data_IF_168885201692
#
_entry.id   IF_168885201692
#
_cell.length_a   1.000
_cell.length_b   1.000
_cell.length_c   1.000
_cell.angle_alpha   90.00
_cell.angle_beta   90.00
_cell.angle_gamma   90.00
#
_symmetry.space_group_name_H-M   'P 1'
#
loop_
_entity.id
_entity.type
_entity.pdbx_description
1 polymer ?
2 non-polymer ?
3 water ?
#
# COMPACT_ATOMS: atom_id res chain seq x y z
N UNK A 10 18.75 -3.38 4.67
CA UNK A 10 17.89 -2.60 3.73
C UNK A 10 17.57 -3.37 2.47
N UNK A 11 16.40 -3.05 1.92
CA UNK A 11 15.84 -3.77 0.79
C UNK A 11 15.85 -2.88 -0.44
N UNK A 12 16.13 -3.42 -1.60
CA UNK A 12 16.13 -2.63 -2.83
C UNK A 12 14.67 -2.34 -3.27
N UNK A 13 14.38 -1.09 -3.58
CA UNK A 13 13.12 -0.64 -4.13
C UNK A 13 13.25 -0.44 -5.62
N UNK A 14 12.36 -0.90 -6.45
CA UNK A 14 11.12 -1.58 -6.09
C UNK A 14 11.30 -2.98 -5.63
N UNK A 15 10.48 -3.37 -4.65
CA UNK A 15 10.65 -4.62 -3.99
C UNK A 15 9.39 -5.44 -4.22
N UNK A 16 9.57 -6.70 -4.54
CA UNK A 16 8.48 -7.65 -4.65
C UNK A 16 8.45 -8.63 -3.47
N UNK A 17 7.36 -8.61 -2.73
CA UNK A 17 7.11 -9.50 -1.64
C UNK A 17 6.14 -10.55 -2.14
N UNK A 18 6.55 -11.82 -2.34
CA UNK A 18 5.60 -12.86 -2.67
C UNK A 18 4.67 -13.12 -1.56
N UNK A 19 3.41 -13.43 -1.85
CA UNK A 19 2.39 -13.74 -0.87
C UNK A 19 1.92 -15.20 -1.12
N UNK A 20 2.63 -16.18 -0.58
CA UNK A 20 2.39 -17.55 -1.03
C UNK A 20 0.95 -18.05 -0.81
N UNK A 21 0.34 -18.52 -1.89
CA UNK A 21 -1.02 -19.01 -1.81
C UNK A 21 -2.08 -17.89 -1.75
N UNK A 22 -1.61 -16.64 -1.97
CA UNK A 22 -2.42 -15.48 -1.95
C UNK A 22 -2.74 -14.91 -0.62
N UNK A 23 -3.55 -13.90 -0.59
CA UNK A 23 -4.01 -13.34 0.70
C UNK A 23 -5.21 -14.02 1.19
N UNK A 24 -5.42 -13.87 2.46
CA UNK A 24 -6.52 -14.51 3.19
C UNK A 24 -6.85 -13.59 4.35
N UNK A 25 -8.11 -13.62 4.81
CA UNK A 25 -8.41 -12.86 6.00
C UNK A 25 -7.49 -13.36 7.13
N UNK A 26 -7.18 -12.37 7.96
CA UNK A 26 -6.26 -12.45 9.09
C UNK A 26 -4.79 -12.36 8.77
N UNK A 27 -4.43 -12.23 7.50
CA UNK A 27 -3.07 -11.93 7.12
C UNK A 27 -2.75 -10.46 7.34
N UNK A 28 -1.61 -10.20 8.01
CA UNK A 28 -1.19 -8.85 8.32
C UNK A 28 0.14 -8.60 7.66
N UNK A 29 0.21 -7.59 6.77
CA UNK A 29 1.41 -7.24 6.12
C UNK A 29 1.98 -6.01 6.79
N UNK A 30 3.25 -6.01 7.11
CA UNK A 30 3.85 -4.87 7.80
C UNK A 30 5.03 -4.39 6.97
N UNK A 31 5.03 -3.10 6.64
CA UNK A 31 6.12 -2.48 5.86
C UNK A 31 6.73 -1.36 6.67
N UNK A 32 8.02 -1.41 6.84
CA UNK A 32 8.75 -0.35 7.59
C UNK A 32 9.71 0.33 6.64
N UNK A 33 9.74 1.67 6.64
CA UNK A 33 10.71 2.36 5.82
C UNK A 33 10.75 3.82 6.23
N UNK A 34 11.46 4.59 5.44
CA UNK A 34 11.60 6.03 5.63
C UNK A 34 11.35 6.72 4.37
N UNK A 35 10.56 7.78 4.41
CA UNK A 35 10.25 8.56 3.21
C UNK A 35 11.47 9.39 2.85
N UNK A 36 11.85 9.39 1.57
CA UNK A 36 13.00 10.19 1.13
C UNK A 36 12.70 11.70 1.30
N UNK A 37 13.74 12.54 1.50
CA UNK A 37 13.41 13.94 1.82
C UNK A 37 12.57 14.75 0.81
N UNK A 38 12.69 14.47 -0.47
CA UNK A 38 11.92 15.20 -1.48
C UNK A 38 10.92 14.33 -2.17
N UNK A 39 10.17 13.57 -1.37
CA UNK A 39 9.38 12.55 -1.99
C UNK A 39 8.25 13.10 -2.82
N UNK A 40 7.96 12.37 -3.89
CA UNK A 40 6.80 12.66 -4.70
C UNK A 40 5.68 11.62 -4.55
N UNK A 41 6.04 10.35 -4.43
CA UNK A 41 5.01 9.28 -4.34
C UNK A 41 5.55 8.03 -3.73
N UNK A 42 4.64 7.25 -3.18
CA UNK A 42 4.92 5.87 -2.68
C UNK A 42 3.81 5.03 -3.29
N UNK A 43 4.07 3.75 -3.57
CA UNK A 43 3.00 2.89 -4.00
C UNK A 43 3.13 1.49 -3.46
N UNK A 44 1.99 0.96 -3.02
CA UNK A 44 1.90 -0.47 -2.70
C UNK A 44 0.94 -1.04 -3.70
N UNK A 45 1.32 -2.12 -4.38
CA UNK A 45 0.44 -2.78 -5.39
C UNK A 45 0.28 -4.26 -5.14
N UNK A 46 -0.89 -4.63 -4.60
CA UNK A 46 -1.24 -6.07 -4.38
C UNK A 46 -1.67 -6.56 -5.76
N UNK A 47 -0.96 -7.53 -6.32
CA UNK A 47 -1.22 -8.00 -7.68
C UNK A 47 -1.81 -9.36 -7.81
N UNK A 48 -2.68 -9.47 -8.82
CA UNK A 48 -3.21 -10.77 -9.27
C UNK A 48 -2.78 -10.88 -10.73
N UNK A 49 -1.66 -11.53 -10.96
CA UNK A 49 -1.03 -11.48 -12.29
C UNK A 49 -0.75 -10.05 -12.71
N UNK A 50 -1.22 -9.65 -13.88
CA UNK A 50 -1.10 -8.26 -14.29
C UNK A 50 -2.08 -7.28 -13.68
N UNK A 51 -3.15 -7.83 -13.14
CA UNK A 51 -4.11 -7.00 -12.43
C UNK A 51 -3.57 -6.50 -11.10
N UNK A 52 -4.03 -5.30 -10.73
CA UNK A 52 -3.69 -4.72 -9.44
C UNK A 52 -4.95 -4.74 -8.64
N UNK A 53 -5.04 -5.65 -7.65
CA UNK A 53 -6.23 -5.72 -6.82
C UNK A 53 -6.40 -4.51 -5.93
N UNK A 54 -5.31 -4.03 -5.36
CA UNK A 54 -5.31 -2.86 -4.44
C UNK A 54 -4.03 -2.12 -4.64
N UNK A 55 -4.15 -0.90 -5.14
CA UNK A 55 -3.11 0.11 -5.28
C UNK A 55 -3.32 1.13 -4.24
N UNK A 56 -2.32 1.29 -3.41
CA UNK A 56 -2.32 2.34 -2.33
C UNK A 56 -1.22 3.29 -2.62
N UNK A 57 -1.55 4.58 -2.90
CA UNK A 57 -0.64 5.50 -3.56
C UNK A 57 -0.69 6.88 -2.91
N UNK A 58 0.13 7.05 -1.89
CA UNK A 58 0.40 8.44 -1.38
C UNK A 58 1.07 9.30 -2.41
N UNK A 59 0.45 10.46 -2.64
CA UNK A 59 0.97 11.48 -3.55
C UNK A 59 1.27 12.74 -2.73
N UNK A 60 2.53 13.15 -2.75
CA UNK A 60 3.00 14.27 -1.92
C UNK A 60 2.75 15.66 -2.54
N UNK A 61 2.51 15.77 -3.83
CA UNK A 61 2.25 17.05 -4.49
C UNK A 61 1.46 16.88 -5.72
N UNK A 62 0.20 16.62 -5.53
CA UNK A 62 -0.80 16.58 -6.56
C UNK A 62 -1.53 17.91 -6.52
N UNK A 63 -1.14 18.79 -7.45
CA UNK A 63 -1.65 20.18 -7.48
C UNK A 63 -1.53 20.90 -6.06
N UNK A 64 -0.34 20.69 -5.49
CA UNK A 64 0.04 21.24 -4.18
C UNK A 64 -0.75 20.73 -3.01
N UNK A 65 -1.31 19.51 -3.18
CA UNK A 65 -2.04 18.86 -2.12
C UNK A 65 -1.42 17.49 -1.93
N UNK A 66 -1.53 17.01 -0.69
CA UNK A 66 -1.13 15.66 -0.39
C UNK A 66 -2.38 14.82 -0.24
N UNK A 67 -2.40 13.65 -0.93
CA UNK A 67 -3.58 12.85 -0.99
C UNK A 67 -3.15 11.38 -1.12
N UNK A 68 -3.94 10.48 -0.55
CA UNK A 68 -3.71 9.05 -0.88
C UNK A 68 -4.75 8.60 -1.87
N UNK A 69 -4.32 8.02 -2.98
CA UNK A 69 -5.23 7.51 -3.98
C UNK A 69 -5.19 5.99 -3.89
N UNK A 70 -6.35 5.38 -3.86
CA UNK A 70 -6.46 3.91 -3.94
C UNK A 70 -7.27 3.52 -5.11
N UNK A 71 -6.92 2.42 -5.75
CA UNK A 71 -7.62 1.96 -6.97
C UNK A 71 -7.28 0.53 -7.27
N UNK A 72 -7.92 0.03 -8.34
CA UNK A 72 -7.71 -1.35 -8.84
C UNK A 72 -7.48 -1.24 -10.31
N UNK A 73 -6.62 -2.07 -10.89
CA UNK A 73 -6.28 -2.05 -12.34
C UNK A 73 -6.68 -3.42 -12.87
N UNK A 74 -7.64 -3.42 -13.84
CA UNK A 74 -8.14 -4.61 -14.49
C UNK A 74 -7.94 -4.54 -15.97
N UNK A 75 -7.33 -5.59 -16.55
CA UNK A 75 -7.04 -5.58 -17.98
C UNK A 75 -6.34 -4.28 -18.45
N UNK A 76 -5.39 -3.81 -17.62
CA UNK A 76 -4.64 -2.62 -17.89
C UNK A 76 -5.33 -1.31 -17.76
N UNK A 77 -6.56 -1.31 -17.25
CA UNK A 77 -7.38 -0.11 -17.05
C UNK A 77 -7.57 0.17 -15.54
N UNK A 78 -7.26 1.41 -15.14
CA UNK A 78 -7.56 1.84 -13.77
C UNK A 78 -9.04 2.12 -13.64
N UNK A 79 -9.61 1.81 -12.49
CA UNK A 79 -10.98 2.02 -12.12
C UNK A 79 -11.28 3.32 -11.42
N UNK A 80 -12.33 3.29 -10.68
CA UNK A 80 -12.74 4.46 -9.87
C UNK A 80 -11.77 4.67 -8.70
N UNK A 81 -11.17 5.85 -8.60
CA UNK A 81 -10.29 6.18 -7.49
C UNK A 81 -11.03 6.37 -6.21
N UNK A 82 -10.46 5.93 -5.10
CA UNK A 82 -10.93 6.26 -3.81
C UNK A 82 -9.90 7.14 -3.17
N UNK A 83 -10.25 8.35 -2.72
CA UNK A 83 -9.28 9.34 -2.24
C UNK A 83 -9.42 9.63 -0.80
N UNK A 84 -8.28 9.71 -0.10
CA UNK A 84 -8.25 9.97 1.33
C UNK A 84 -7.36 11.21 1.50
N UNK A 85 -7.90 12.25 2.12
CA UNK A 85 -7.14 13.46 2.45
C UNK A 85 -6.30 13.33 3.75
N UNK A 86 -6.65 12.40 4.64
CA UNK A 86 -5.79 12.18 5.82
C UNK A 86 -4.47 11.59 5.34
N UNK A 87 -3.35 12.25 5.69
CA UNK A 87 -2.05 11.97 5.04
C UNK A 87 -0.97 11.87 6.08
N UNK A 88 -0.74 10.65 6.58
CA UNK A 88 0.16 10.51 7.75
C UNK A 88 1.65 10.44 7.43
N UNK A 89 2.05 10.49 6.17
CA UNK A 89 3.42 10.36 5.78
C UNK A 89 4.05 11.72 5.75
N UNK A 90 5.33 11.75 6.05
CA UNK A 90 6.09 13.01 6.04
C UNK A 90 7.45 12.77 5.44
N UNK A 91 7.82 13.65 4.53
CA UNK A 91 9.07 13.55 3.87
C UNK A 91 10.23 13.51 4.89
N UNK A 92 11.15 12.58 4.73
CA UNK A 92 12.28 12.43 5.60
C UNK A 92 12.04 11.57 6.81
N UNK A 93 10.83 11.13 7.04
CA UNK A 93 10.52 10.52 8.34
C UNK A 93 10.16 9.02 8.26
N UNK A 94 10.52 8.23 9.26
CA UNK A 94 10.22 6.79 9.28
C UNK A 94 8.72 6.55 9.46
N UNK A 95 8.23 5.50 8.82
CA UNK A 95 6.88 5.13 8.88
C UNK A 95 6.72 3.59 9.03
N UNK A 96 5.48 3.24 9.42
CA UNK A 96 5.07 1.82 9.46
C UNK A 96 3.74 1.75 8.80
N UNK A 97 3.57 0.88 7.78
CA UNK A 97 2.27 0.66 7.19
C UNK A 97 1.90 -0.77 7.56
N UNK A 98 0.68 -0.94 8.05
CA UNK A 98 0.14 -2.26 8.33
C UNK A 98 -1.10 -2.40 7.47
N UNK A 99 -1.14 -3.52 6.73
CA UNK A 99 -2.32 -3.83 5.94
C UNK A 99 -2.89 -5.16 6.45
N UNK A 100 -4.07 -5.08 7.01
CA UNK A 100 -4.74 -6.25 7.57
C UNK A 100 -5.81 -6.70 6.57
N UNK A 101 -5.74 -7.96 6.06
CA UNK A 101 -6.79 -8.46 5.16
C UNK A 101 -7.98 -8.90 6.01
N UNK A 102 -9.12 -8.29 5.78
CA UNK A 102 -10.39 -8.67 6.40
C UNK A 102 -11.30 -9.27 5.33
N UNK A 103 -12.42 -9.86 5.75
CA UNK A 103 -13.18 -10.61 4.77
C UNK A 103 -13.71 -9.75 3.67
N UNK A 104 -14.02 -8.47 3.95
CA UNK A 104 -14.59 -7.59 2.93
C UNK A 104 -13.76 -6.45 2.44
N UNK A 105 -12.61 -6.25 3.07
CA UNK A 105 -11.78 -5.12 2.70
C UNK A 105 -10.36 -5.34 3.21
N UNK A 106 -9.43 -4.58 2.59
CA UNK A 106 -8.10 -4.36 3.21
C UNK A 106 -8.24 -3.21 4.21
N UNK A 107 -7.68 -3.37 5.40
CA UNK A 107 -7.71 -2.31 6.39
C UNK A 107 -6.28 -1.81 6.57
N UNK A 108 -6.04 -0.51 6.44
CA UNK A 108 -4.75 0.02 6.50
C UNK A 108 -4.59 0.97 7.70
N UNK A 109 -3.50 0.76 8.39
CA UNK A 109 -3.05 1.61 9.52
C UNK A 109 -1.64 2.10 9.20
N UNK A 110 -1.37 3.37 9.56
CA UNK A 110 -0.04 3.96 9.42
C UNK A 110 0.40 4.48 10.79
N UNK A 111 1.55 4.06 11.21
CA UNK A 111 2.13 4.46 12.52
C UNK A 111 1.16 4.18 13.62
N UNK A 112 0.53 3.00 13.51
CA UNK A 112 -0.47 2.50 14.51
C UNK A 112 -1.79 3.13 14.54
N UNK A 113 -2.05 4.10 13.68
CA UNK A 113 -3.35 4.72 13.56
C UNK A 113 -4.15 4.30 12.29
N UNK A 114 -5.38 3.89 12.45
CA UNK A 114 -6.24 3.51 11.35
C UNK A 114 -6.28 4.61 10.36
N UNK A 115 -6.12 4.29 9.08
CA UNK A 115 -6.13 5.24 7.98
C UNK A 115 -7.32 5.03 7.07
N UNK A 116 -7.55 3.83 6.51
CA UNK A 116 -8.59 3.65 5.50
C UNK A 116 -8.89 2.18 5.35
N UNK A 117 -10.03 1.91 4.71
CA UNK A 117 -10.39 0.55 4.34
C UNK A 117 -10.67 0.60 2.86
N UNK A 118 -10.43 -0.51 2.21
CA UNK A 118 -10.66 -0.62 0.75
C UNK A 118 -11.37 -1.92 0.47
N UNK A 119 -12.62 -1.79 0.03
CA UNK A 119 -13.47 -2.96 -0.24
C UNK A 119 -12.90 -3.80 -1.33
N UNK A 120 -12.99 -5.14 -1.16
CA UNK A 120 -12.47 -6.03 -2.19
C UNK A 120 -13.23 -5.90 -3.49
N UNK A 121 -12.54 -5.50 -4.55
CA UNK A 121 -13.05 -5.51 -5.90
C UNK A 121 -12.66 -6.75 -6.62
N UNK A 122 -11.42 -7.19 -6.45
CA UNK A 122 -10.86 -8.46 -6.90
C UNK A 122 -11.20 -9.44 -5.82
N UNK A 123 -12.06 -10.44 -6.12
CA UNK A 123 -12.61 -11.25 -5.04
C UNK A 123 -11.95 -12.62 -4.93
N UNK A 124 -11.05 -12.99 -5.86
CA UNK A 124 -10.26 -14.20 -5.77
C UNK A 124 -8.99 -13.92 -4.97
N UNK A 125 -9.21 -13.81 -3.67
CA UNK A 125 -8.15 -13.44 -2.66
C UNK A 125 -6.91 -14.33 -2.79
N UNK A 126 -7.13 -15.64 -2.97
CA UNK A 126 -6.10 -16.60 -3.08
C UNK A 126 -5.22 -16.42 -4.32
N UNK A 127 -5.68 -15.57 -5.29
CA UNK A 127 -4.87 -15.28 -6.51
C UNK A 127 -4.07 -14.00 -6.43
N UNK A 128 -4.21 -13.27 -5.33
CA UNK A 128 -3.46 -12.03 -5.07
C UNK A 128 -2.15 -12.46 -4.44
N UNK A 129 -1.15 -12.70 -5.27
CA UNK A 129 -0.01 -13.49 -4.87
C UNK A 129 1.27 -12.73 -4.77
N UNK A 130 1.26 -11.41 -4.95
CA UNK A 130 2.47 -10.63 -4.84
C UNK A 130 2.11 -9.24 -4.35
N UNK A 131 3.02 -8.63 -3.60
CA UNK A 131 2.95 -7.19 -3.25
C UNK A 131 4.16 -6.48 -3.74
N UNK A 132 3.98 -5.45 -4.58
CA UNK A 132 5.00 -4.61 -5.07
C UNK A 132 5.08 -3.40 -4.23
N UNK A 133 6.29 -3.01 -3.81
CA UNK A 133 6.51 -1.79 -2.99
C UNK A 133 7.43 -0.90 -3.74
N UNK A 134 6.98 0.31 -4.05
CA UNK A 134 7.79 1.20 -4.94
C UNK A 134 7.69 2.66 -4.48
N UNK A 135 8.49 3.49 -5.08
CA UNK A 135 8.41 4.91 -4.87
C UNK A 135 9.54 5.38 -3.99
N UNK A 136 9.25 6.56 -3.44
CA UNK A 136 10.31 7.42 -2.89
C UNK A 136 10.62 7.14 -1.43
N UNK A 137 11.07 5.94 -1.21
CA UNK A 137 11.33 5.43 0.12
C UNK A 137 12.64 4.67 0.21
N UNK A 138 13.12 4.62 1.43
CA UNK A 138 14.14 3.64 1.83
C UNK A 138 13.38 2.58 2.55
N UNK A 139 13.48 1.36 2.10
CA UNK A 139 12.73 0.27 2.67
C UNK A 139 13.52 -0.52 3.66
N UNK A 140 13.02 -0.65 4.86
CA UNK A 140 13.68 -1.33 5.92
C UNK A 140 13.26 -2.78 6.08
N UNK A 141 11.96 -3.04 6.00
CA UNK A 141 11.44 -4.37 6.24
C UNK A 141 10.10 -4.51 5.47
N UNK A 142 9.77 -5.72 5.00
CA UNK A 142 8.49 -6.05 4.45
C UNK A 142 8.20 -7.50 4.76
N UNK A 143 7.17 -7.75 5.54
CA UNK A 143 6.88 -9.10 5.99
C UNK A 143 5.39 -9.28 6.23
N UNK A 144 4.99 -10.51 6.59
CA UNK A 144 3.62 -10.83 6.86
C UNK A 144 3.56 -11.87 7.96
N UNK A 145 2.43 -11.86 8.66
CA UNK A 145 2.12 -12.86 9.65
C UNK A 145 0.61 -13.07 9.70
N UNK A 146 0.14 -14.13 10.39
CA UNK A 146 -1.28 -14.34 10.63
C UNK A 146 -1.61 -13.86 11.99
N UNK A 147 -2.70 -13.21 12.12
CA UNK A 147 -3.14 -12.84 13.45
C UNK A 147 -4.34 -13.62 13.86
X LIG B 1 -4.50 5.32 -9.86
X LIG B 1 -5.86 5.65 -10.05
X LIG B 1 -3.60 5.61 -11.04
X LIG B 1 -3.72 7.05 -11.27
X LIG B 1 -2.18 5.21 -10.78
X LIG B 1 -1.59 5.82 -9.56
#
# INVERSE_FOLDING_TARGET
GSPYGAPAGPLIVPYNLPLPGGVVPRMLITILGTVKPNANRIALDFQRGNDVAFHFNPRFNENNRRVIVCNTKLDNNWGREERQSVFPFESGKPFKIQVLVEPDHFKVAVNDAHLLQYNHRVKKLNEISKLGISGDIDLTSASYTMI
GOL C1 O1 C2 O2 C3 O3
#
